data_IF_518293930946
#
_entry.id   IF_518293930946
#
_cell.length_a   1.000
_cell.length_b   1.000
_cell.length_c   1.000
_cell.angle_alpha   90.00
_cell.angle_beta   90.00
_cell.angle_gamma   90.00
#
_symmetry.space_group_name_H-M   'P 1'
#
loop_
_entity.id
_entity.type
_entity.pdbx_description
1 polymer ?
#
# COMPACT_ATOMS: atom_id res chain seq x y z
N UNK A 1 -12.52 -18.40 -13.52
CA UNK A 1 -12.30 -17.34 -13.18
C UNK A 1 -11.26 -16.51 -14.66
N UNK A 2 -11.62 -15.88 -15.12
CA UNK A 2 -10.40 -15.89 -16.01
C UNK A 2 -9.86 -14.14 -15.94
N UNK A 3 -10.27 -13.36 -15.06
CA UNK A 3 -9.45 -11.96 -14.61
C UNK A 3 -7.72 -12.32 -14.80
N UNK A 4 -7.28 -13.60 -13.99
CA UNK A 4 -5.88 -13.56 -13.76
C UNK A 4 -5.28 -13.41 -15.35
N UNK A 5 -5.74 -13.43 -16.42
CA UNK A 5 -4.89 -13.52 -17.29
C UNK A 5 -4.16 -12.46 -17.79
N UNK A 6 -5.07 -10.92 -17.71
CA UNK A 6 -4.67 -9.89 -17.31
C UNK A 6 -4.03 -8.94 -16.02
N UNK A 7 -4.30 -9.63 -15.33
CA UNK A 7 -3.78 -9.17 -14.09
C UNK A 7 -2.68 -9.93 -13.39
N UNK A 8 -1.57 -9.74 -13.08
CA UNK A 8 -1.01 -10.58 -11.94
C UNK A 8 -0.30 -10.36 -10.62
N UNK A 9 -0.35 -10.98 -10.02
CA UNK A 9 -0.20 -10.29 -8.42
C UNK A 9 1.01 -10.08 -8.81
N UNK A 10 1.48 -9.03 -8.05
CA UNK A 10 3.36 -8.62 -7.39
C UNK A 10 3.22 -8.81 -6.23
N UNK A 11 2.64 -8.54 -5.42
CA UNK A 11 2.46 -8.24 -3.76
C UNK A 11 1.14 -8.35 -3.09
N UNK A 12 1.39 -8.42 -2.07
CA UNK A 12 0.14 -8.65 -0.66
C UNK A 12 0.51 -7.70 0.11
N UNK A 13 -0.42 -7.41 0.75
CA UNK A 13 -1.05 -6.64 1.99
C UNK A 13 -1.78 -6.97 3.23
N UNK A 14 -1.28 -6.31 4.53
CA UNK A 14 -1.65 -6.85 5.65
C UNK A 14 -2.32 -6.03 6.27
N UNK A 15 -3.80 -5.58 7.08
CA UNK A 15 -4.22 -4.88 7.72
C UNK A 15 -3.85 -4.81 9.27
N UNK A 16 -3.53 -3.58 9.65
CA UNK A 16 -2.61 -3.63 10.65
C UNK A 16 -3.70 -2.67 11.63
N UNK A 17 -3.74 -3.10 12.91
CA UNK A 17 -4.94 -2.11 13.61
C UNK A 17 -4.65 -2.01 14.94
N UNK A 18 -3.49 -0.70 15.18
CA UNK A 18 -3.05 -0.45 15.91
C UNK A 18 -4.08 0.28 17.06
N UNK A 19 -3.31 0.27 18.34
CA UNK A 19 -4.66 0.65 19.59
C UNK A 19 -5.55 1.70 19.53
N UNK A 20 -4.57 2.98 19.27
CA UNK A 20 -5.19 4.18 19.43
C UNK A 20 -4.85 4.93 17.99
N UNK A 21 -5.09 4.15 17.02
CA UNK A 21 -4.90 4.63 15.63
C UNK A 21 -5.45 4.18 14.39
N UNK A 22 -5.93 4.69 13.72
CA UNK A 22 -6.40 4.28 12.75
C UNK A 22 -5.82 3.13 12.01
N UNK A 23 -6.47 2.44 11.63
CA UNK A 23 -6.37 1.36 10.91
C UNK A 23 -5.29 1.83 9.43
N UNK A 24 -4.31 0.56 9.18
CA UNK A 24 -3.74 0.83 8.01
C UNK A 24 -3.38 0.02 6.99
N UNK A 25 -2.48 -0.40 6.36
CA UNK A 25 -2.29 -1.75 5.21
C UNK A 25 -0.77 -1.04 5.24
N UNK A 26 0.21 -2.45 5.49
CA UNK A 26 1.09 -2.86 5.51
C UNK A 26 1.12 -3.66 3.97
N UNK A 27 2.46 -3.30 2.87
CA UNK A 27 1.94 -4.22 1.82
C UNK A 27 3.90 -4.50 1.60
N UNK A 28 3.64 -5.18 0.55
CA UNK A 28 5.23 -5.45 -0.24
C UNK A 28 5.23 -5.72 -1.30
N UNK A 29 5.87 -5.35 -2.61
CA UNK A 29 5.68 -5.51 -3.94
C UNK A 29 7.39 -6.17 -4.04
N UNK A 30 6.55 -7.24 -5.06
CA UNK A 30 7.95 -7.62 -5.84
C UNK A 30 8.24 -7.29 -7.44
N UNK A 31 8.98 -6.72 -7.29
CA UNK A 31 9.29 -6.27 -9.12
C UNK A 31 10.31 -6.66 -9.07
N UNK A 32 10.11 -7.92 -9.29
CA UNK A 32 11.38 -9.08 -10.05
C UNK A 32 12.69 -8.36 -10.24
N UNK A 33 13.37 -8.57 -11.18
CA UNK A 33 14.61 -8.03 -11.06
C UNK A 33 15.18 -6.60 -10.16
N UNK A 34 13.36 -5.88 -10.31
CA UNK A 34 13.81 -4.05 -9.29
C UNK A 34 14.02 -4.64 -8.04
N UNK A 35 13.80 -5.92 -7.89
CA UNK A 35 13.79 -6.01 -6.13
C UNK A 35 12.23 -5.74 -5.35
N UNK A 36 12.38 -6.23 -4.51
CA UNK A 36 11.20 -5.61 -3.09
C UNK A 36 11.01 -4.67 -2.78
N UNK A 37 10.05 -3.99 -2.38
CA UNK A 37 9.37 -2.98 -1.76
C UNK A 37 8.41 -2.89 -1.00
N UNK A 38 8.67 -2.28 0.14
CA UNK A 38 7.65 -2.34 1.76
C UNK A 38 7.01 -0.98 1.58
N UNK A 39 5.81 -0.91 1.85
CA UNK A 39 4.76 0.16 1.41
C UNK A 39 3.95 -0.01 2.58
N UNK A 40 3.09 1.19 2.79
CA UNK A 40 2.25 1.51 3.85
C UNK A 40 1.09 2.58 2.94
N UNK A 41 -0.26 1.79 3.32
CA UNK A 41 -1.20 2.63 2.21
C UNK A 41 -1.80 2.91 3.76
N UNK A 42 -2.42 4.19 3.44
CA UNK A 42 -3.21 5.01 4.32
C UNK A 42 -4.94 5.33 3.73
N UNK A 43 -5.77 4.74 4.24
CA UNK A 43 -7.15 5.04 3.92
C UNK A 43 -7.84 5.74 4.07
N UNK A 44 -8.32 6.81 2.81
CA UNK A 44 -9.23 8.08 3.99
C UNK A 44 -10.18 8.39 4.01
N UNK A 45 -10.80 8.77 4.95
CA UNK A 45 -12.42 8.88 5.09
C UNK A 45 -12.85 10.09 3.93
N UNK A 46 -13.65 9.70 2.97
CA UNK A 46 -14.30 10.61 2.21
C UNK A 46 -14.29 11.67 2.62
N UNK A 47 -14.51 13.04 1.98
CA UNK A 47 -14.65 13.78 2.61
C UNK A 47 -15.64 14.34 1.26
N UNK A 48 -16.03 15.78 1.57
CA UNK A 48 -16.88 16.30 0.24
C UNK A 48 -16.28 16.16 -1.19
N UNK A 49 -14.67 16.44 -1.55
CA UNK A 49 -14.23 16.56 -2.55
C UNK A 49 -14.84 15.17 -3.26
N UNK A 50 -14.96 15.35 -4.77
CA UNK A 50 -14.84 14.22 -5.54
C UNK A 50 -13.56 14.22 -6.02
N UNK A 51 -12.73 14.54 -6.07
CA UNK A 51 -11.55 14.22 -6.44
C UNK A 51 -10.29 13.81 -5.81
N UNK A 52 -10.71 13.41 -4.30
CA UNK A 52 -9.96 12.84 -3.03
C UNK A 52 -9.85 11.74 -3.83
N UNK A 53 -8.34 11.36 -3.27
CA UNK A 53 -8.26 9.37 -3.29
C UNK A 53 -9.00 8.92 -1.84
N UNK A 54 -9.08 7.88 -2.40
CA UNK A 54 -9.54 6.83 -1.14
C UNK A 54 -8.68 6.75 -0.57
N UNK A 55 -7.44 6.64 -0.76
CA UNK A 55 -6.41 6.21 0.42
C UNK A 55 -5.00 7.11 -0.23
N UNK A 56 -3.83 6.71 0.11
CA UNK A 56 -2.11 7.27 -0.22
C UNK A 56 -1.57 5.89 0.07
N UNK A 57 -0.52 6.41 -1.10
CA UNK A 57 0.72 5.07 -0.58
C UNK A 57 1.66 5.99 -0.32
N UNK A 58 2.35 5.07 0.70
CA UNK A 58 4.15 5.21 1.06
C UNK A 58 5.15 4.56 1.00
N UNK A 59 5.38 5.07 0.85
CA UNK A 59 7.19 4.12 0.61
C UNK A 59 8.25 4.51 1.92
N UNK A 60 8.51 3.47 2.66
CA UNK A 60 9.83 3.43 3.47
C UNK A 60 10.54 4.22 2.99
N UNK A 61 11.21 5.39 3.35
CA UNK A 61 12.52 6.09 3.14
C UNK A 61 13.55 5.63 3.99
N UNK A 62 14.60 4.81 3.75
CA UNK A 62 15.51 4.76 3.87
C UNK A 62 16.66 5.93 4.52
N UNK A 63 17.00 7.03 5.31
CA UNK A 63 17.55 7.59 5.43
C UNK A 63 19.11 7.02 5.46
N UNK A 64 19.65 7.21 5.37
CA UNK A 64 20.76 7.02 5.71
C UNK A 64 22.44 7.01 5.68
N UNK A 65 22.43 7.21 5.85
CA UNK A 65 23.10 7.48 6.54
C UNK A 65 23.24 6.44 6.98
N UNK A 66 22.83 6.86 7.01
CA UNK A 66 22.47 6.61 7.11
C UNK A 66 22.72 6.20 7.53
#
# INVERSE_FOLDING_TARGET
MNFNKQFRQIGVLWKTEPENEKPYYSGELDLGVLGRIKLIIFLEDKKDGKYYPDGTIHVKVKTEDQ
#
